data_IF_904002830614
#
_entry.id   IF_904002830614
#
_cell.length_a   1.000
_cell.length_b   1.000
_cell.length_c   1.000
_cell.angle_alpha   90.00
_cell.angle_beta   90.00
_cell.angle_gamma   90.00
#
_symmetry.space_group_name_H-M   'P 1'
#
loop_
_entity.id
_entity.type
_entity.pdbx_description
1 polymer ?
#
# COMPACT_ATOMS: atom_id res chain seq x y z
N UNK A 1 12.36 -25.22 14.85
CA UNK A 1 13.66 -24.02 14.53
C UNK A 1 13.35 -23.01 13.77
N UNK A 2 12.90 -23.53 12.41
CA UNK A 2 12.19 -22.39 11.33
C UNK A 2 11.82 -21.58 11.76
N UNK A 3 11.02 -21.41 12.45
CA UNK A 3 10.05 -20.09 12.76
C UNK A 3 11.03 -19.45 13.88
N UNK A 4 11.70 -19.76 14.76
CA UNK A 4 12.20 -18.85 15.80
C UNK A 4 13.49 -18.13 14.99
N UNK A 5 14.30 -19.21 14.14
CA UNK A 5 15.16 -18.17 13.06
C UNK A 5 14.33 -16.90 12.50
N UNK A 6 13.66 -17.66 12.00
CA UNK A 6 12.66 -16.19 10.87
C UNK A 6 12.14 -15.04 11.49
N UNK A 7 12.01 -15.16 12.30
CA UNK A 7 11.15 -14.33 14.06
C UNK A 7 12.54 -13.55 14.28
N UNK A 8 13.89 -13.90 14.32
CA UNK A 8 14.91 -13.34 14.83
C UNK A 8 15.60 -12.09 13.58
N UNK A 9 15.56 -12.76 12.50
CA UNK A 9 15.60 -11.86 11.10
C UNK A 9 15.19 -10.79 10.62
N UNK A 10 13.59 -10.79 10.75
CA UNK A 10 12.52 -10.25 10.66
C UNK A 10 12.74 -8.96 11.38
N UNK A 11 13.18 -9.24 13.36
CA UNK A 11 13.16 -8.38 14.10
C UNK A 11 14.31 -7.41 13.74
N UNK A 12 15.77 -7.82 13.48
CA UNK A 12 16.81 -7.74 12.91
C UNK A 12 16.87 -6.23 11.59
N UNK A 13 15.89 -6.60 10.83
CA UNK A 13 15.11 -5.69 9.75
C UNK A 13 14.77 -4.87 10.38
N UNK A 14 13.25 -4.39 10.64
CA UNK A 14 12.43 -4.14 11.63
C UNK A 14 13.45 -3.49 12.60
N UNK A 15 14.00 -3.38 13.23
CA UNK A 15 15.25 -2.48 13.71
C UNK A 15 15.88 -1.65 13.11
N UNK A 16 16.39 -1.87 12.15
CA UNK A 16 17.29 -0.82 11.32
C UNK A 16 16.18 0.05 10.77
N UNK A 17 15.13 -0.55 10.45
CA UNK A 17 14.14 0.68 9.47
C UNK A 17 13.32 1.08 10.73
N UNK A 18 13.79 1.13 12.04
CA UNK A 18 13.39 2.32 12.96
C UNK A 18 14.47 3.02 13.26
N UNK A 19 15.29 3.35 12.99
CA UNK A 19 16.27 4.27 13.07
C UNK A 19 16.20 5.06 12.38
N UNK A 20 16.28 6.57 13.28
CA UNK A 20 16.44 7.73 12.47
C UNK A 20 16.87 8.19 11.17
N UNK A 21 18.23 6.93 11.62
CA UNK A 21 18.84 7.08 10.17
C UNK A 21 19.52 5.84 9.96
N UNK A 22 18.26 5.82 9.01
CA UNK A 22 17.85 4.01 8.14
C UNK A 22 19.71 3.83 7.15
N UNK A 23 20.14 3.10 7.95
CA UNK A 23 21.14 2.55 7.08
C UNK A 23 21.20 1.50 6.00
N UNK A 24 20.82 1.91 4.83
CA UNK A 24 20.56 1.28 3.57
C UNK A 24 21.60 0.19 3.70
N UNK A 25 22.94 0.30 4.08
CA UNK A 25 23.96 -0.43 3.35
C UNK A 25 24.03 -1.60 4.51
N UNK A 26 23.83 -1.30 5.33
CA UNK A 26 23.56 -2.53 6.59
C UNK A 26 21.73 -3.43 6.28
N UNK A 27 21.26 -2.54 5.50
CA UNK A 27 19.85 -3.08 5.35
C UNK A 27 20.29 -4.47 3.71
N UNK A 28 20.57 -3.78 3.05
CA UNK A 28 21.21 -4.39 1.90
C UNK A 28 22.04 -5.46 2.13
N UNK A 29 23.36 -5.41 2.78
CA UNK A 29 23.97 -6.94 3.42
C UNK A 29 22.87 -7.88 4.10
N UNK A 30 22.40 -7.56 4.99
CA UNK A 30 21.05 -8.59 5.56
C UNK A 30 20.18 -8.78 4.57
N UNK A 31 19.82 -8.24 3.83
CA UNK A 31 18.64 -8.77 2.58
C UNK A 31 19.37 -10.03 1.23
N UNK A 32 20.56 -9.36 1.45
CA UNK A 32 21.70 -10.45 0.53
C UNK A 32 22.18 -11.41 1.84
N UNK A 33 22.44 -11.89 2.27
CA UNK A 33 22.51 -13.01 3.59
C UNK A 33 21.31 -13.76 3.43
N UNK A 34 19.73 -12.97 3.70
CA UNK A 34 18.70 -13.75 3.77
C UNK A 34 18.39 -14.28 2.60
N UNK A 35 18.46 -13.75 1.77
CA UNK A 35 18.04 -14.48 0.23
C UNK A 35 18.85 -15.18 -0.26
N UNK A 36 20.45 -15.67 0.01
CA UNK A 36 21.30 -16.49 -0.11
C UNK A 36 21.18 -17.77 0.98
N UNK A 37 20.35 -17.81 2.35
CA UNK A 37 19.75 -18.59 2.87
C UNK A 37 18.22 -19.04 2.75
N UNK A 38 17.56 -18.81 1.63
CA UNK A 38 16.55 -19.14 1.38
C UNK A 38 15.10 -18.28 2.17
N UNK A 39 15.35 -17.57 2.82
CA UNK A 39 14.54 -16.52 3.64
C UNK A 39 13.35 -16.08 2.66
N UNK A 40 12.65 -16.89 3.16
CA UNK A 40 10.90 -15.97 2.37
C UNK A 40 10.83 -14.59 3.21
N UNK A 41 11.26 -13.74 2.33
CA UNK A 41 10.38 -12.33 2.13
C UNK A 41 8.94 -11.96 2.71
N UNK A 42 7.96 -13.12 1.97
CA UNK A 42 6.63 -12.89 2.18
C UNK A 42 5.98 -13.60 3.41
N UNK A 43 6.82 -13.68 4.36
CA UNK A 43 6.48 -14.40 5.46
C UNK A 43 5.95 -13.83 6.55
N UNK A 44 4.32 -13.96 7.32
CA UNK A 44 3.86 -12.32 7.66
C UNK A 44 4.37 -12.71 9.53
N UNK A 45 4.75 -11.55 10.09
CA UNK A 45 5.29 -11.67 11.33
C UNK A 45 4.20 -10.90 12.04
N UNK A 46 4.07 -9.88 12.97
CA UNK A 46 3.20 -9.44 14.23
C UNK A 46 2.14 -8.66 13.05
N UNK A 47 0.93 -8.68 13.28
CA UNK A 47 -0.25 -8.38 12.88
C UNK A 47 -0.31 -8.91 11.01
N UNK A 48 0.29 -9.97 11.03
CA UNK A 48 0.23 -10.34 9.53
C UNK A 48 0.99 -9.30 8.73
N UNK A 49 1.36 -8.37 9.08
CA UNK A 49 2.41 -7.84 8.31
C UNK A 49 3.72 -8.76 7.97
N UNK A 50 4.62 -7.99 6.53
CA UNK A 50 5.26 -8.79 5.57
C UNK A 50 6.29 -8.01 5.69
N UNK A 51 7.39 -7.87 5.49
CA UNK A 51 8.46 -6.97 5.00
C UNK A 51 8.41 -5.26 4.62
N UNK A 52 7.05 -5.64 3.61
CA UNK A 52 7.29 -4.16 3.09
C UNK A 52 6.28 -3.97 3.60
N UNK A 53 5.29 -4.34 4.13
CA UNK A 53 4.69 -3.65 4.95
C UNK A 53 5.28 -2.68 6.08
N UNK A 54 6.13 -3.33 6.69
CA UNK A 54 7.44 -2.32 7.68
C UNK A 54 7.82 -1.45 6.77
N UNK A 55 8.21 -1.65 6.15
CA UNK A 55 9.26 -0.84 5.00
C UNK A 55 8.48 0.50 4.65
N UNK A 56 7.01 0.34 4.26
CA UNK A 56 5.63 1.18 4.12
C UNK A 56 5.54 2.02 5.67
N UNK A 57 5.33 1.25 6.81
CA UNK A 57 5.37 1.84 7.77
C UNK A 57 6.16 2.70 8.33
N UNK A 58 7.18 2.18 8.43
CA UNK A 58 8.54 3.28 8.84
C UNK A 58 9.00 4.90 8.02
N UNK A 59 8.55 4.69 6.98
CA UNK A 59 8.31 5.45 5.79
C UNK A 59 9.69 5.22 5.29
N UNK A 60 10.43 4.30 4.58
CA UNK A 60 11.48 4.12 4.41
C UNK A 60 11.30 3.24 2.58
N UNK A 61 11.03 4.61 1.88
CA UNK A 61 9.99 4.17 0.75
C UNK A 61 11.22 4.01 -0.28
N UNK A 62 12.55 4.01 0.19
CA UNK A 62 13.17 4.04 -0.84
C UNK A 62 14.29 2.85 -0.74
N UNK A 63 13.55 2.08 -0.35
CA UNK A 63 14.16 0.51 -0.37
C UNK A 63 13.35 -0.44 -0.84
N UNK A 64 12.01 0.29 -1.76
CA UNK A 64 10.79 -0.62 -2.11
C UNK A 64 11.29 -1.74 -2.52
N UNK A 65 11.90 -0.80 -3.77
CA UNK A 65 12.39 -1.87 -4.74
C UNK A 65 13.19 -2.39 -4.82
N UNK A 66 14.22 -2.43 -3.55
CA UNK A 66 14.73 -3.64 -3.27
C UNK A 66 14.20 -4.88 -2.68
N UNK A 67 13.33 -4.64 -2.07
CA UNK A 67 12.54 -5.43 -1.13
C UNK A 67 12.25 -6.64 -2.12
N UNK A 68 11.54 -5.80 -3.03
CA UNK A 68 10.63 -6.45 -4.52
C UNK A 68 11.56 -7.36 -4.97
N UNK A 69 12.84 -6.27 -5.53
CA UNK A 69 13.59 -7.20 -6.56
C UNK A 69 14.42 -8.79 -5.69
N UNK A 70 14.37 -8.49 -4.03
CA UNK A 70 14.77 -10.19 -3.36
C UNK A 70 13.16 -11.17 -3.36
N UNK A 71 12.07 -10.56 -3.87
CA UNK A 71 10.44 -11.64 -3.93
C UNK A 71 9.60 -11.01 -2.76
N UNK A 72 9.65 -9.69 -2.10
CA UNK A 72 8.35 -9.32 -1.36
C UNK A 72 7.58 -9.12 -3.00
N UNK A 73 6.45 -10.13 -2.81
CA UNK A 73 5.12 -9.82 -3.04
C UNK A 73 4.47 -8.12 -2.79
N UNK A 74 3.92 -7.54 -3.52
CA UNK A 74 3.76 -5.95 -3.17
C UNK A 74 1.93 -6.58 -2.72
N UNK A 75 1.57 -7.68 -2.71
CA UNK A 75 -0.19 -7.73 -3.10
C UNK A 75 -0.41 -8.90 -1.91
N UNK A 76 0.28 -9.07 -0.73
CA UNK A 76 0.02 -9.73 0.32
C UNK A 76 -0.29 -8.96 1.33
N UNK A 77 -1.71 -9.31 1.75
CA UNK A 77 -2.69 -8.22 2.90
C UNK A 77 -2.20 -8.30 4.24
N UNK A 78 -2.19 -7.64 5.34
CA UNK A 78 -1.80 -7.83 5.97
C UNK A 78 -3.25 -8.87 7.37
N UNK A 79 -3.15 -9.09 8.56
CA UNK A 79 -4.53 -9.21 9.12
C UNK A 79 -6.01 -8.51 9.29
N UNK A 80 -5.36 -7.11 9.16
CA UNK A 80 -6.35 -6.28 8.61
C UNK A 80 -7.00 -6.29 7.18
N UNK A 81 -6.77 -7.32 6.55
CA UNK A 81 -6.54 -7.22 4.84
C UNK A 81 -6.23 -5.64 4.40
N UNK A 82 -5.36 -5.12 4.38
CA UNK A 82 -4.29 -4.49 4.22
C UNK A 82 -3.76 -4.76 3.25
N UNK A 83 -3.14 -4.69 2.03
CA UNK A 83 -1.97 -4.87 1.60
C UNK A 83 -1.07 -3.01 1.80
N UNK A 84 -0.11 -3.37 1.02
CA UNK A 84 1.33 -2.35 1.01
C UNK A 84 0.62 -0.98 0.84
N UNK A 85 0.12 -1.45 -0.42
CA UNK A 85 -0.34 -0.20 -0.97
C UNK A 85 -1.58 0.46 -0.76
N UNK A 86 -2.84 -0.13 0.13
CA UNK A 86 -3.28 0.35 1.05
C UNK A 86 -2.80 1.37 2.46
N UNK A 87 -1.94 0.46 2.61
CA UNK A 87 -0.86 1.57 3.70
C UNK A 87 -0.43 2.79 3.56
N UNK A 88 0.35 2.63 2.31
CA UNK A 88 0.91 3.52 1.26
C UNK A 88 0.01 4.83 1.38
N UNK A 89 -1.44 4.56 1.12
CA UNK A 89 -2.41 5.57 0.56
C UNK A 89 -2.77 6.10 1.87
N UNK A 90 -3.04 5.29 2.87
CA UNK A 90 -3.52 5.86 4.43
C UNK A 90 -2.78 6.85 4.72
N UNK A 91 -1.28 6.61 4.74
CA UNK A 91 -0.25 7.63 5.28
C UNK A 91 -0.20 8.62 4.55
N UNK A 92 -0.71 8.67 3.64
CA UNK A 92 -0.25 9.84 2.32
C UNK A 92 0.77 9.78 1.45
N UNK A 93 1.53 8.40 1.47
CA UNK A 93 3.00 8.58 1.26
C UNK A 93 2.79 8.59 -0.04
N UNK A 94 3.09 9.60 -1.61
CA UNK A 94 3.03 9.67 -2.81
C UNK A 94 3.96 8.60 -3.61
N UNK A 95 5.39 9.03 -2.59
CA UNK A 95 6.10 8.33 -3.68
C UNK A 95 5.82 6.85 -3.34
N UNK A 96 5.73 6.32 -2.14
CA UNK A 96 5.50 4.76 -1.55
C UNK A 96 4.84 4.29 -2.97
N UNK A 97 3.47 4.90 -2.94
CA UNK A 97 2.24 4.78 -3.77
C UNK A 97 2.89 4.42 -5.09
N UNK A 98 3.39 5.41 -5.88
CA UNK A 98 4.04 5.31 -7.05
C UNK A 98 5.16 4.08 -7.00
N UNK A 99 6.07 4.22 -6.39
CA UNK A 99 6.99 2.67 -6.52
C UNK A 99 6.25 1.19 -6.36
N UNK A 100 5.10 1.25 -5.19
CA UNK A 100 4.19 -0.07 -5.44
C UNK A 100 3.38 -0.23 -6.48
N UNK A 101 3.10 0.36 -7.53
CA UNK A 101 2.18 0.03 -8.16
C UNK A 101 3.40 -0.15 -9.25
N UNK A 102 4.47 0.82 -10.11
CA UNK A 102 5.72 0.51 -10.93
C UNK A 102 5.92 -1.11 -10.71
N UNK A 103 5.58 -1.42 -9.22
CA UNK A 103 6.52 -2.48 -8.96
C UNK A 103 5.46 -3.68 -9.36
N UNK A 104 4.42 -3.19 -9.41
CA UNK A 104 3.30 -4.71 -9.41
C UNK A 104 2.31 -5.13 -8.92
N UNK A 105 1.88 -3.46 -7.36
CA UNK A 105 0.79 -3.57 -6.79
C UNK A 105 -0.16 -3.41 -7.58
N UNK A 106 -1.53 -4.29 -7.31
CA UNK A 106 -3.19 -4.09 -8.02
C UNK A 106 -3.39 -2.87 -6.88
N UNK A 107 -3.85 -1.92 -8.45
CA UNK A 107 -4.47 -0.60 -7.92
C UNK A 107 -6.02 -0.82 -7.32
N UNK A 108 -6.52 -2.53 -7.56
CA UNK A 108 -7.78 -2.72 -7.67
C UNK A 108 -8.19 -3.62 -6.77
N UNK A 109 -7.38 -3.95 -5.70
CA UNK A 109 -7.26 -4.85 -4.98
C UNK A 109 -8.15 -4.36 -3.78
N UNK A 110 -9.31 -5.29 -3.12
CA UNK A 110 -9.94 -4.96 -2.27
C UNK A 110 -9.40 -5.30 -0.99
N UNK A 111 -9.29 -4.08 -0.07
CA UNK A 111 -8.45 -4.49 1.31
C UNK A 111 -9.91 -4.82 2.69
N UNK A 112 -9.84 -4.24 3.32
CA UNK A 112 -10.44 -4.06 4.72
C UNK A 112 -12.41 -3.76 4.26
N UNK A 113 -12.92 -4.35 4.54
CA UNK A 113 -14.50 -4.05 3.95
C UNK A 113 -14.65 -3.96 2.47
N UNK A 114 -13.92 -4.74 1.60
CA UNK A 114 -13.51 -4.80 -0.14
C UNK A 114 -13.20 -3.19 -0.09
N UNK A 115 -12.67 -2.29 0.43
CA UNK A 115 -12.34 -0.84 -0.29
C UNK A 115 -11.04 -0.67 -0.92
N UNK A 116 -11.05 -0.15 -1.97
CA UNK A 116 -9.91 -0.32 -2.64
C UNK A 116 -9.07 0.82 -2.39
N UNK A 117 -7.78 0.88 -3.15
CA UNK A 117 -7.22 1.73 -2.71
C UNK A 117 -7.38 3.21 -3.08
N UNK A 118 -8.30 3.51 -3.90
CA UNK A 118 -8.86 4.63 -4.43
C UNK A 118 -10.30 5.07 -3.75
N UNK A 119 -10.84 4.39 -2.76
CA UNK A 119 -11.45 4.17 -1.73
C UNK A 119 -10.96 5.19 -0.62
N UNK A 120 -9.85 4.45 -0.35
CA UNK A 120 -9.15 4.91 0.76
C UNK A 120 -8.29 6.44 0.76
N UNK A 121 -8.02 6.32 -0.87
CA UNK A 121 -7.44 7.84 -1.06
C UNK A 121 -8.70 9.25 -1.02
N UNK A 122 -9.75 8.52 -1.47
CA UNK A 122 -10.74 9.81 -1.76
C UNK A 122 -11.53 9.77 -0.40
N UNK A 123 -11.44 8.91 0.76
CA UNK A 123 -12.15 8.82 2.53
C UNK A 123 -10.66 10.05 2.95
N UNK A 124 -9.61 9.69 2.43
CA UNK A 124 -8.33 10.89 2.96
C UNK A 124 -8.78 11.89 2.52
N UNK A 125 -9.42 12.60 1.74
CA UNK A 125 -9.04 13.31 1.07
C UNK A 125 -8.39 13.76 0.31
N UNK A 126 -7.52 12.80 -0.23
CA UNK A 126 -6.38 12.91 -0.93
C UNK A 126 -6.42 13.06 -2.45
N UNK A 127 -6.93 14.20 -3.20
CA UNK A 127 -7.05 14.70 -4.48
C UNK A 127 -5.45 14.22 -5.23
N UNK A 128 -4.08 13.98 -4.83
CA UNK A 128 -2.97 13.78 -5.50
C UNK A 128 -3.17 12.14 -6.12
N UNK A 129 -3.51 11.75 -4.71
CA UNK A 129 -3.59 10.23 -4.58
C UNK A 129 -4.31 9.35 -5.23
N UNK A 130 -5.52 10.02 -5.67
CA UNK A 130 -7.15 9.89 -6.08
C UNK A 130 -6.59 9.71 -7.74
N UNK A 131 -5.79 10.75 -8.04
CA UNK A 131 -5.49 11.36 -9.71
C UNK A 131 -4.39 10.44 -9.56
N UNK A 132 -3.75 9.95 -8.70
CA UNK A 132 -2.62 9.07 -9.38
C UNK A 132 -2.68 7.92 -9.42
N UNK A 133 -3.51 7.15 -8.93
CA UNK A 133 -4.40 5.46 -8.59
C UNK A 133 -5.13 5.75 -10.52
N UNK A 134 -6.15 6.50 -10.05
CA UNK A 134 -6.94 6.68 -11.47
C UNK A 134 -5.79 6.83 -13.18
N UNK A 135 -5.24 7.62 -13.02
CA UNK A 135 -3.77 7.55 -14.50
C UNK A 135 -3.22 6.21 -13.91
N UNK A 136 -3.14 5.20 -12.79
CA UNK A 136 -2.57 4.18 -13.17
C UNK A 136 -3.82 2.95 -13.23
N UNK A 137 -5.04 2.74 -13.40
CA UNK A 137 -5.97 2.04 -14.05
C UNK A 137 -6.67 1.54 -12.93
N UNK A 138 -7.02 2.36 -11.68
CA UNK A 138 -7.25 2.08 -10.68
C UNK A 138 -9.25 2.27 -11.30
N UNK A 139 -10.02 1.19 -11.24
CA UNK A 139 -11.24 1.45 -11.76
C UNK A 139 -12.50 1.91 -10.39
N UNK A 140 -13.23 3.26 -10.90
CA UNK A 140 -13.75 3.95 -10.20
C UNK A 140 -15.45 3.59 -10.39
N UNK A 141 -15.45 2.62 -10.64
CA UNK A 141 -16.89 1.78 -10.56
C UNK A 141 -17.27 0.50 -9.47
N UNK A 142 -15.67 0.54 -9.00
CA UNK A 142 -15.13 -0.59 -7.98
C UNK A 142 -16.39 0.11 -6.72
N UNK A 143 -16.99 -1.28 -5.85
CA UNK A 143 -18.12 -0.80 -5.40
C UNK A 143 -17.16 -1.74 -3.92
N UNK A 144 -17.54 -1.10 -2.47
CA UNK A 144 -17.02 -2.23 -1.21
C UNK A 144 -18.43 -2.72 -1.19
N UNK A 145 -18.03 -3.39 0.39
CA UNK A 145 -18.84 -4.46 0.69
C UNK A 145 -20.30 -3.90 0.96
N UNK A 146 -20.80 -2.45 1.29
CA UNK A 146 -21.46 -1.69 1.41
C UNK A 146 -22.38 -1.25 0.11
N UNK A 147 -22.18 -1.78 -1.01
CA UNK A 147 -21.83 -1.44 -2.30
C UNK A 147 -22.14 0.28 -2.60
N UNK A 148 -21.44 0.67 -2.33
CA UNK A 148 -20.60 2.08 -1.77
C UNK A 148 -19.67 2.45 -2.73
N UNK A 149 -20.00 3.27 -4.01
CA UNK A 149 -18.88 3.95 -4.80
C UNK A 149 -17.43 4.91 -3.93
N UNK A 150 -16.27 4.91 -4.72
CA UNK A 150 -15.67 5.93 -4.81
C UNK A 150 -16.74 7.58 -4.88
N UNK A 151 -17.57 7.75 -5.81
CA UNK A 151 -18.36 9.05 -5.72
C UNK A 151 -19.39 8.92 -4.08
N UNK A 152 -19.90 7.55 -3.92
CA UNK A 152 -20.92 8.11 -2.76
C UNK A 152 -19.55 8.85 -1.31
N UNK A 153 -18.62 7.79 -1.21
CA UNK A 153 -17.89 8.56 -0.29
C UNK A 153 -16.96 9.71 -0.10
N UNK A 154 -16.93 10.11 -1.71
CA UNK A 154 -16.46 11.46 -2.12
C UNK A 154 -17.70 13.02 -1.57
N UNK A 155 -18.94 11.89 -1.57
CA UNK A 155 -20.23 13.14 -1.19
C UNK A 155 -20.23 12.98 0.13
N UNK A 156 -20.28 11.70 0.99
CA UNK A 156 -20.61 11.74 1.97
C UNK A 156 -19.30 12.72 3.29
N UNK A 157 -17.83 12.67 2.66
CA UNK A 157 -17.26 13.01 2.97
C UNK A 157 -17.37 14.89 2.81
N UNK A 158 -18.40 15.25 1.73
CA UNK A 158 -18.28 16.53 1.12
C UNK A 158 -17.22 16.85 0.64
N UNK A 159 -16.28 16.21 -0.15
CA UNK A 159 -15.20 16.87 -0.62
C UNK A 159 -15.25 17.31 -2.10
N UNK A 160 -15.76 18.35 -2.13
CA UNK A 160 -16.74 18.63 -3.34
C UNK A 160 -14.85 19.24 -4.33
N UNK A 161 -14.25 18.94 -4.18
CA UNK A 161 -12.73 19.14 -5.25
C UNK A 161 -13.18 17.50 -5.75
N UNK A 162 -12.77 16.35 -5.11
CA UNK A 162 -13.05 15.40 -5.94
C UNK A 162 -13.93 14.94 -6.56
N UNK A 163 -15.11 15.20 -5.72
CA UNK A 163 -16.85 15.20 -6.82
C UNK A 163 -16.18 15.86 -7.94
N UNK A 164 -15.96 17.21 -8.04
CA UNK A 164 -15.93 17.45 -9.04
C UNK A 164 -15.15 17.23 -10.41
N UNK A 165 -13.57 16.83 -9.59
CA UNK A 165 -12.90 15.86 -10.66
C UNK A 165 -13.33 14.53 -11.15
N UNK A 166 -13.71 13.36 -10.61
CA UNK A 166 -14.61 12.57 -10.84
C UNK A 166 -15.68 12.94 -12.21
N UNK A 167 -16.46 13.96 -11.35
CA UNK A 167 -17.44 14.23 -12.35
C UNK A 167 -17.02 14.82 -14.25
N UNK A 168 -15.90 15.32 -13.88
CA UNK A 168 -15.19 15.84 -15.49
C UNK A 168 -15.01 14.69 -15.57
N UNK A 169 -13.53 14.09 -15.03
CA UNK A 169 -13.16 12.78 -15.69
C UNK A 169 -14.08 11.80 -16.23
N UNK A 170 -15.10 11.38 -15.82
CA UNK A 170 -15.86 10.41 -15.92
C UNK A 170 -17.02 10.74 -16.47
N UNK A 171 -17.39 12.05 -16.57
CA UNK A 171 -18.56 12.28 -17.89
C UNK A 171 -19.79 12.30 -16.79
N UNK A 172 -19.93 12.29 -15.32
CA UNK A 172 -21.35 11.58 -14.42
C UNK A 172 -21.93 13.30 -14.51
N UNK A 173 -22.80 12.87 -14.96
CA UNK A 173 -24.31 14.10 -14.88
C UNK A 173 -24.34 14.50 -13.86
N UNK A 174 -24.48 16.02 -13.06
CA UNK A 174 -25.58 16.29 -11.94
C UNK A 174 -26.86 16.12 -11.83
N UNK A 175 -27.39 14.91 -11.60
CA UNK A 175 -28.25 13.95 -11.63
C UNK A 175 -28.46 12.83 -11.54
N UNK A 176 -27.77 12.08 -11.67
CA UNK A 176 -28.06 10.48 -11.13
C UNK A 176 -27.59 10.66 -9.51
N UNK A 177 -28.67 10.88 -8.96
CA UNK A 177 -28.76 11.08 -7.59
C UNK A 177 -30.04 9.78 -7.17
#
# INVERSE_FOLDING_TARGET
MAIKAYKKEMSQIINLLKEDNVNLRSIKKLLKEFYKNEFNFNSKYYQGKTLLHYVIENNCETIIPMVINYGCNPNICDDSYMTPLHMAVTKGNINAVKMLIKKGADVNMGGEFEQTPLHLAVICGNLKITKLLINFGADVQLVDEKNLSVLDYAKDEKNNIIIEYLRKKFNIQKGEE
#
